data_IF_912804505479
#
_entry.id   IF_912804505479
#
_cell.length_a   1.000
_cell.length_b   1.000
_cell.length_c   1.000
_cell.angle_alpha   90.00
_cell.angle_beta   90.00
_cell.angle_gamma   90.00
#
_symmetry.space_group_name_H-M   'P 1'
#
loop_
_entity.id
_entity.type
_entity.pdbx_description
1 polymer ?
#
# COMPACT_ATOMS: atom_id res chain seq x y z
N UNK A 1 25.11 -29.14 -41.20
CA UNK A 1 24.09 -27.85 -40.85
C UNK A 1 22.99 -28.28 -39.92
N UNK A 2 22.43 -29.53 -39.88
CA UNK A 2 20.90 -29.68 -39.16
C UNK A 2 21.62 -29.68 -38.04
N UNK A 3 22.55 -30.56 -37.47
CA UNK A 3 22.72 -30.33 -35.88
C UNK A 3 23.09 -28.65 -35.08
N UNK A 4 23.71 -27.85 -36.19
CA UNK A 4 23.85 -26.25 -36.09
C UNK A 4 22.38 -25.99 -35.17
N UNK A 5 21.53 -26.27 -36.94
CA UNK A 5 20.43 -25.43 -37.05
C UNK A 5 19.55 -26.10 -35.39
N UNK A 6 19.77 -27.27 -35.03
CA UNK A 6 19.11 -28.00 -33.49
C UNK A 6 19.59 -27.38 -32.21
N UNK A 7 20.86 -26.84 -32.63
CA UNK A 7 21.68 -26.36 -31.73
C UNK A 7 21.16 -24.92 -31.36
N UNK A 8 20.93 -24.16 -32.53
CA UNK A 8 20.85 -22.75 -31.75
C UNK A 8 19.06 -22.71 -32.07
N UNK A 9 18.19 -23.50 -32.31
CA UNK A 9 17.26 -23.73 -31.87
C UNK A 9 16.55 -24.03 -29.84
N UNK A 10 17.73 -24.96 -29.87
CA UNK A 10 17.54 -25.35 -28.31
C UNK A 10 18.02 -24.22 -27.25
N UNK A 11 19.18 -23.38 -27.84
CA UNK A 11 19.68 -21.74 -27.39
C UNK A 11 18.71 -21.55 -27.12
N UNK A 12 18.17 -20.69 -28.41
CA UNK A 12 16.95 -19.93 -28.26
C UNK A 12 15.80 -20.34 -27.44
N UNK A 13 15.17 -22.03 -27.35
CA UNK A 13 14.04 -21.88 -25.83
C UNK A 13 14.86 -22.10 -24.80
N UNK A 14 15.74 -22.42 -24.54
CA UNK A 14 16.35 -22.16 -23.34
C UNK A 14 16.33 -20.70 -22.92
N UNK A 15 16.81 -19.76 -23.93
CA UNK A 15 16.84 -18.31 -23.84
C UNK A 15 15.16 -17.52 -23.15
N UNK A 16 14.25 -18.51 -24.00
CA UNK A 16 12.76 -17.62 -23.73
C UNK A 16 12.79 -18.24 -22.58
N UNK A 17 12.20 -19.40 -22.05
CA UNK A 17 12.29 -19.80 -21.40
C UNK A 17 12.70 -19.13 -19.92
N UNK A 18 14.10 -18.64 -19.93
CA UNK A 18 14.69 -18.30 -18.80
C UNK A 18 13.97 -16.95 -18.69
N UNK A 19 14.06 -15.89 -19.79
CA UNK A 19 13.34 -14.30 -19.76
C UNK A 19 11.76 -14.56 -19.16
N UNK A 20 11.17 -16.06 -19.85
CA UNK A 20 9.82 -16.01 -19.26
C UNK A 20 9.46 -16.17 -17.95
N UNK A 21 10.65 -17.20 -16.91
CA UNK A 21 10.87 -17.19 -15.31
C UNK A 21 11.15 -16.07 -15.31
N UNK A 22 12.14 -15.10 -15.75
CA UNK A 22 12.45 -14.06 -14.51
C UNK A 22 11.28 -13.31 -14.83
N UNK A 23 10.44 -13.15 -15.56
CA UNK A 23 9.23 -12.21 -15.80
C UNK A 23 8.11 -12.52 -14.77
N UNK A 24 7.98 -13.98 -14.85
CA UNK A 24 6.77 -14.36 -14.05
C UNK A 24 7.24 -14.28 -12.55
N UNK A 25 8.40 -14.48 -12.16
CA UNK A 25 9.33 -14.38 -10.44
C UNK A 25 9.48 -12.91 -10.84
N UNK A 26 9.46 -11.80 -11.62
CA UNK A 26 9.15 -9.88 -11.16
C UNK A 26 8.29 -10.01 -11.15
N UNK A 27 6.77 -10.13 -11.50
CA UNK A 27 5.10 -10.24 -11.39
C UNK A 27 5.24 -10.77 -9.32
N UNK A 28 5.25 -11.95 -9.26
CA UNK A 28 5.28 -12.68 -8.26
C UNK A 28 6.00 -11.70 -7.31
N UNK A 29 6.72 -10.79 -7.34
CA UNK A 29 7.61 -10.05 -5.99
C UNK A 29 6.90 -8.74 -5.96
N UNK A 30 6.06 -8.22 -7.52
CA UNK A 30 5.29 -7.16 -6.84
C UNK A 30 4.15 -7.23 -6.46
N UNK A 31 3.35 -8.65 -6.68
CA UNK A 31 2.24 -8.62 -5.68
C UNK A 31 2.60 -9.02 -4.56
N UNK A 32 3.56 -9.70 -4.20
CA UNK A 32 4.06 -9.93 -2.25
C UNK A 32 4.55 -8.33 -2.16
N UNK A 33 5.38 -7.63 -2.89
CA UNK A 33 5.32 -6.54 -2.24
C UNK A 33 4.13 -5.84 -1.82
N UNK A 34 3.30 -5.71 -2.90
CA UNK A 34 1.74 -5.04 -2.57
C UNK A 34 1.34 -5.56 -1.41
N UNK A 35 1.12 -6.86 -1.07
CA UNK A 35 0.20 -7.28 0.22
C UNK A 35 1.36 -6.84 1.24
N UNK A 36 2.15 -6.68 1.39
CA UNK A 36 2.97 -6.16 2.39
C UNK A 36 2.64 -5.04 2.98
N UNK A 37 2.83 -4.44 1.75
CA UNK A 37 2.14 -2.59 1.69
C UNK A 37 0.76 -2.89 1.93
N UNK A 38 0.11 -3.25 1.74
CA UNK A 38 -1.54 -3.21 2.01
C UNK A 38 -1.51 -3.94 3.54
N UNK A 39 -0.84 -4.83 4.28
CA UNK A 39 -0.93 -5.16 6.07
C UNK A 39 -0.74 -3.59 6.42
N UNK A 40 0.41 -2.65 6.04
CA UNK A 40 1.15 -1.98 6.95
C UNK A 40 -0.03 -0.52 6.93
N UNK A 41 -0.42 -0.33 5.56
CA UNK A 41 -1.50 0.37 5.16
C UNK A 41 -3.01 0.19 6.40
N UNK A 42 -3.48 -1.05 6.36
CA UNK A 42 -4.49 -1.55 7.13
C UNK A 42 -3.65 -1.73 8.74
N UNK A 43 -2.65 -2.05 8.96
CA UNK A 43 -2.19 -1.80 10.28
C UNK A 43 -2.33 0.18 10.82
N UNK A 44 -1.33 0.39 9.90
CA UNK A 44 -1.64 1.91 10.52
C UNK A 44 -2.81 2.66 10.66
N UNK A 45 -4.12 2.23 9.70
CA UNK A 45 -5.54 2.77 10.04
C UNK A 45 -6.32 2.17 11.24
N UNK A 46 -5.89 0.76 11.29
CA UNK A 46 -6.03 0.32 12.98
C UNK A 46 -5.59 0.65 13.93
N UNK A 47 -4.48 1.55 13.97
CA UNK A 47 -4.03 2.23 15.24
C UNK A 47 -4.48 3.67 15.37
N UNK A 48 -5.30 3.88 14.06
CA UNK A 48 -6.23 5.14 14.46
C UNK A 48 -7.37 5.67 15.87
N UNK A 49 -8.02 4.41 15.64
CA UNK A 49 -8.93 4.60 17.00
C UNK A 49 -8.82 5.17 17.98
N UNK A 50 -6.95 4.06 18.44
CA UNK A 50 -6.68 3.89 19.84
C UNK A 50 -5.97 5.65 20.01
N UNK A 51 -4.95 6.12 18.92
CA UNK A 51 -4.83 7.73 19.18
C UNK A 51 -5.82 8.55 19.13
N UNK A 52 -6.99 8.56 18.88
CA UNK A 52 -8.05 9.72 18.64
C UNK A 52 -8.65 9.26 20.29
N UNK A 53 -8.64 7.91 20.72
CA UNK A 53 -9.34 7.89 22.03
C UNK A 53 -8.16 8.67 22.93
N UNK A 54 -6.96 8.52 22.90
CA UNK A 54 -6.06 9.17 23.89
C UNK A 54 -6.17 10.67 23.90
N UNK A 55 -5.89 11.36 22.24
CA UNK A 55 -5.75 12.27 22.32
C UNK A 55 -7.87 13.32 22.97
N UNK A 56 -8.56 12.08 22.45
CA UNK A 56 -9.96 12.75 23.16
C UNK A 56 -10.19 12.87 24.55
N UNK A 57 -9.30 12.63 25.10
CA UNK A 57 -9.23 12.59 26.51
C UNK A 57 -8.70 14.45 26.99
N UNK A 58 -7.75 14.19 25.97
CA UNK A 58 -7.03 15.85 26.34
C UNK A 58 -7.58 17.27 25.55
N UNK A 59 -8.35 17.06 24.36
CA UNK A 59 -9.26 18.10 23.50
C UNK A 59 -10.71 17.58 22.87
N UNK A 60 -11.76 17.83 24.28
CA UNK A 60 -12.77 17.05 24.11
C UNK A 60 -13.93 18.29 22.98
N UNK A 61 -13.43 18.95 22.87
CA UNK A 61 -14.48 20.03 22.01
C UNK A 61 -14.13 19.80 20.34
N UNK A 62 -12.98 18.97 20.12
CA UNK A 62 -12.55 19.03 18.86
C UNK A 62 -13.12 17.91 17.69
N UNK A 63 -14.41 17.80 18.34
CA UNK A 63 -15.50 16.66 17.23
C UNK A 63 -15.18 16.84 15.58
N UNK A 64 -15.08 17.82 15.35
CA UNK A 64 -14.75 18.32 13.73
C UNK A 64 -13.41 17.36 13.29
N UNK A 65 -12.58 17.76 13.87
CA UNK A 65 -10.82 17.07 13.30
C UNK A 65 -11.17 15.28 13.23
N UNK A 66 -12.06 14.89 14.56
CA UNK A 66 -12.03 13.12 14.61
C UNK A 66 -13.09 12.47 13.81
N UNK A 67 -13.91 13.64 13.29
CA UNK A 67 -14.23 12.89 12.26
C UNK A 67 -13.60 12.93 10.67
N UNK A 68 -12.79 13.94 10.77
CA UNK A 68 -12.17 13.95 9.35
C UNK A 68 -11.57 12.80 9.00
N UNK A 69 -10.94 12.33 10.25
CA UNK A 69 -9.74 11.80 10.44
C UNK A 69 -10.54 9.87 10.44
N UNK A 70 -11.25 9.98 11.15
CA UNK A 70 -12.27 8.72 11.08
C UNK A 70 -12.61 8.31 9.28
N UNK A 71 -13.11 9.74 8.90
CA UNK A 71 -13.61 9.78 7.11
C UNK A 71 -12.11 8.86 6.48
N UNK A 72 -11.56 9.81 6.70
CA UNK A 72 -9.48 9.50 6.03
C UNK A 72 -8.98 7.79 6.16
N UNK A 73 -9.44 7.36 7.31
CA UNK A 73 -9.15 6.62 7.97
C UNK A 73 -9.70 5.17 6.96
N UNK A 74 -11.15 5.31 6.81
CA UNK A 74 -12.19 4.64 5.97
C UNK A 74 -11.76 4.69 4.38
N UNK A 75 -11.23 5.66 4.21
CA UNK A 75 -10.98 5.78 2.73
C UNK A 75 -9.64 4.99 2.63
N UNK A 76 -8.99 5.55 3.58
CA UNK A 76 -8.00 4.64 3.30
C UNK A 76 -7.86 3.00 3.19
N UNK A 77 -8.87 2.41 3.96
CA UNK A 77 -9.14 1.15 4.06
C UNK A 77 -9.87 0.84 2.74
N UNK A 78 -10.52 1.46 2.65
CA UNK A 78 -11.54 1.43 0.56
C UNK A 78 -10.52 1.27 -0.11
N UNK A 79 -9.42 2.37 0.02
CA UNK A 79 -8.66 2.74 -2.00
C UNK A 79 -7.91 1.70 -1.35
N UNK A 80 -7.04 0.75 -0.09
CA UNK A 80 -5.82 -0.18 -0.29
C UNK A 80 -6.19 -1.38 -1.21
N UNK A 81 -8.17 -1.75 -1.11
CA UNK A 81 -8.29 -2.98 -1.78
C UNK A 81 -8.54 -2.95 -3.19
N UNK A 82 -8.19 -1.53 -4.15
CA UNK A 82 -8.98 -0.67 -5.22
C UNK A 82 -7.47 -0.89 -6.49
N UNK A 83 -6.55 -0.40 -5.48
CA UNK A 83 -4.88 -0.74 -5.74
C UNK A 83 -3.93 0.13 -5.68
N UNK A 84 -2.19 0.27 -5.98
CA UNK A 84 -1.67 1.21 -5.52
C UNK A 84 -1.76 2.65 -5.84
N UNK A 85 -2.38 3.07 -6.66
CA UNK A 85 -2.26 4.21 -7.02
C UNK A 85 -3.83 5.21 -6.10
N UNK A 86 -4.75 4.32 -6.02
CA UNK A 86 -5.61 4.89 -5.14
C UNK A 86 -5.17 4.93 -3.84
N UNK A 87 -4.58 3.46 -3.26
CA UNK A 87 -4.13 3.67 -1.72
C UNK A 87 -2.98 4.81 -1.34
N UNK A 88 -2.11 4.97 -2.38
CA UNK A 88 -1.42 6.17 -2.47
C UNK A 88 -1.89 7.46 -1.79
N UNK A 89 -3.02 7.77 -2.84
CA UNK A 89 -3.74 9.09 -2.73
C UNK A 89 -4.41 8.96 -1.83
N UNK A 90 -5.06 8.24 -1.20
CA UNK A 90 -5.94 8.39 -0.15
C UNK A 90 -4.95 7.84 1.40
N UNK A 91 -4.19 7.80 1.42
CA UNK A 91 -2.90 7.60 2.38
C UNK A 91 -2.16 9.31 2.50
N UNK A 92 -2.14 9.82 1.23
CA UNK A 92 -1.81 11.36 1.51
C UNK A 92 -2.76 12.19 2.24
N UNK A 93 -4.00 11.71 1.87
CA UNK A 93 -5.25 12.47 2.10
C UNK A 93 -5.40 12.46 3.86
N UNK A 94 -4.93 11.04 4.29
CA UNK A 94 -4.65 10.56 5.70
C UNK A 94 -3.97 11.51 6.49
N UNK A 95 -2.78 11.20 5.91
CA UNK A 95 -1.55 12.33 6.13
C UNK A 95 -1.36 13.21 6.75
N UNK A 96 -2.28 14.20 5.76
CA UNK A 96 -2.81 15.70 6.00
C UNK A 96 -4.05 15.34 7.33
N UNK A 97 -4.80 14.77 7.31
CA UNK A 97 -5.89 14.95 8.37
C UNK A 97 -5.25 14.62 10.11
N UNK A 98 -3.97 13.73 9.67
CA UNK A 98 -3.03 13.66 10.88
C UNK A 98 -2.12 14.41 11.46
N UNK A 99 -1.99 15.41 10.85
CA UNK A 99 -1.51 16.59 11.04
C UNK A 99 -2.36 17.56 11.33
N UNK A 100 -3.61 17.75 11.31
CA UNK A 100 -4.29 18.46 12.10
C UNK A 100 -4.21 17.66 13.40
N UNK A 101 -4.49 16.28 13.59
CA UNK A 101 -4.74 15.67 14.91
C UNK A 101 -3.35 16.20 15.79
N UNK A 102 -2.34 16.37 15.01
CA UNK A 102 -1.33 16.75 16.01
C UNK A 102 -1.19 17.76 16.76
N UNK A 103 -1.68 18.97 15.84
CA UNK A 103 -1.84 20.20 15.92
C UNK A 103 -3.08 20.86 17.07
N UNK A 104 -3.62 19.77 17.43
CA UNK A 104 -4.92 19.45 18.38
C UNK A 104 -4.12 19.30 19.69
N UNK A 105 -3.87 18.25 19.81
CA UNK A 105 -2.58 17.62 20.59
C UNK A 105 -1.60 18.43 21.01
N UNK A 106 -1.07 19.72 20.78
CA UNK A 106 -0.15 20.44 20.80
C UNK A 106 -1.06 21.60 21.93
N UNK A 107 -1.72 22.20 21.59
CA UNK A 107 -3.30 22.57 21.99
C UNK A 107 -3.49 22.70 23.44
#
# INVERSE_FOLDING_TARGET
MLFLIIGIVVVLIVVFAAMYNGLVKSKIHVDEAWSDITVQLKRRADLIPNLVNTVKGYAKHESGVFTAITEARAKTIDASAKGPAEAAKAEGDFQAALKSLFAVAEA
#
